data_IF_973455352222
#
_entry.id   IF_973455352222
#
_cell.length_a   1.000
_cell.length_b   1.000
_cell.length_c   1.000
_cell.angle_alpha   90.00
_cell.angle_beta   90.00
_cell.angle_gamma   90.00
#
_symmetry.space_group_name_H-M   'P 1'
#
loop_
_entity.id
_entity.type
_entity.pdbx_description
1 polymer ?
#
# COMPACT_ATOMS: atom_id res chain seq x y z
N UNK A 1 7.46 -19.98 1.35
CA UNK A 1 8.11 -19.83 0.71
C UNK A 1 7.32 -19.96 -0.53
N UNK A 2 6.78 -18.86 -1.54
CA UNK A 2 6.09 -18.96 -2.87
C UNK A 2 6.85 -18.38 -4.47
N UNK A 3 7.18 -18.23 -5.24
CA UNK A 3 7.21 -17.55 -6.35
C UNK A 3 6.87 -17.61 -7.22
N UNK A 4 7.07 -16.47 -7.95
CA UNK A 4 6.43 -16.53 -9.55
C UNK A 4 7.05 -17.90 -10.69
N UNK A 5 6.06 -18.54 -11.08
CA UNK A 5 6.76 -19.36 -12.20
C UNK A 5 6.87 -18.94 -13.70
N UNK A 6 8.39 -19.92 -14.47
CA UNK A 6 8.45 -19.73 -15.46
C UNK A 6 7.51 -19.05 -16.39
N UNK A 7 8.05 -17.88 -17.06
CA UNK A 7 7.29 -17.57 -18.11
C UNK A 7 7.66 -18.08 -19.67
N UNK A 8 6.78 -18.85 -20.62
CA UNK A 8 7.07 -19.75 -21.31
C UNK A 8 6.73 -18.75 -22.67
N UNK A 9 6.09 -17.65 -22.71
CA UNK A 9 5.70 -16.71 -24.00
C UNK A 9 6.18 -15.25 -23.76
N UNK A 10 6.23 -14.80 -24.70
CA UNK A 10 6.60 -13.24 -24.94
C UNK A 10 5.48 -12.48 -24.49
N UNK A 11 4.00 -13.10 -24.57
CA UNK A 11 3.05 -12.32 -23.99
C UNK A 11 3.00 -11.84 -22.41
N UNK A 12 2.34 -10.36 -21.88
CA UNK A 12 3.14 -9.74 -20.45
C UNK A 12 2.01 -10.80 -19.83
N UNK A 13 2.31 -11.18 -18.57
CA UNK A 13 1.85 -11.88 -16.96
C UNK A 13 1.45 -10.36 -16.06
N UNK A 14 -0.44 -10.13 -15.98
CA UNK A 14 -0.37 -9.10 -15.84
C UNK A 14 -0.56 -9.61 -14.08
N UNK A 15 -0.86 -8.66 -12.78
CA UNK A 15 -0.89 -9.55 -11.59
C UNK A 15 -1.49 -7.87 -11.03
N UNK A 16 -2.21 -7.49 -10.01
CA UNK A 16 -2.49 -7.03 -9.17
C UNK A 16 -2.39 -7.54 -7.81
N UNK A 17 -1.79 -6.96 -6.92
CA UNK A 17 -1.17 -7.46 -5.97
C UNK A 17 -2.17 -7.09 -4.76
N UNK A 18 -2.59 -7.14 -4.11
CA UNK A 18 -3.71 -6.99 -3.07
C UNK A 18 -3.48 -7.59 -1.52
N UNK A 19 -1.86 -6.46 -0.39
CA UNK A 19 -1.56 -6.98 1.02
C UNK A 19 -2.46 -6.36 1.96
N UNK A 20 -3.10 -7.38 3.00
CA UNK A 20 -3.70 -6.28 3.54
C UNK A 20 -2.50 -6.75 4.81
N UNK A 21 -2.07 -6.14 6.39
CA UNK A 21 -2.27 -6.31 7.13
C UNK A 21 -2.40 -5.61 8.41
N UNK A 22 -1.97 -6.25 9.41
CA UNK A 22 -2.63 -5.68 10.59
C UNK A 22 -2.38 -3.82 10.80
N UNK A 23 -3.24 -3.52 11.81
CA UNK A 23 -3.30 -2.15 11.37
C UNK A 23 -2.34 -1.27 12.40
N UNK A 24 -1.86 -2.31 13.70
CA UNK A 24 -0.78 -1.33 13.95
C UNK A 24 0.98 -2.21 13.42
N UNK A 25 0.38 -2.22 11.96
CA UNK A 25 1.79 -2.63 11.52
C UNK A 25 1.78 -1.94 10.18
N UNK A 26 3.18 -0.78 9.92
CA UNK A 26 3.40 0.18 9.02
C UNK A 26 3.09 -0.51 7.75
N UNK A 27 2.53 0.23 6.83
CA UNK A 27 2.14 0.18 5.56
C UNK A 27 3.18 0.24 4.94
N UNK A 28 3.46 -0.38 3.56
CA UNK A 28 5.09 -0.55 2.34
C UNK A 28 4.51 0.56 1.88
N UNK A 29 2.98 1.06 1.41
CA UNK A 29 2.95 2.03 0.37
C UNK A 29 1.86 3.10 1.36
N UNK A 30 2.15 4.07 1.45
CA UNK A 30 0.76 5.24 2.66
C UNK A 30 0.17 5.55 1.31
N UNK A 31 -0.71 4.79 1.37
CA UNK A 31 -1.99 5.55 0.57
C UNK A 31 -2.74 6.59 0.51
N UNK A 32 -2.67 7.52 2.08
CA UNK A 32 -2.83 8.76 2.21
C UNK A 32 -1.72 9.89 1.76
N UNK A 33 -0.34 9.47 1.47
CA UNK A 33 0.70 10.38 0.58
C UNK A 33 -0.17 10.57 -1.24
N UNK A 34 -1.14 9.63 -1.79
CA UNK A 34 -1.32 9.32 -3.21
C UNK A 34 -2.56 10.25 -3.62
N UNK A 35 -3.23 10.44 -2.19
CA UNK A 35 -4.69 10.71 -2.36
C UNK A 35 -5.24 12.32 -2.85
N UNK A 36 -5.88 11.90 -4.03
CA UNK A 36 -6.73 13.33 -4.25
C UNK A 36 -7.87 13.39 -3.66
N UNK A 37 -8.52 14.53 -3.70
CA UNK A 37 -9.57 14.78 -3.26
C UNK A 37 -10.94 14.44 -3.76
N UNK A 38 -11.11 14.25 -4.53
CA UNK A 38 -11.71 13.49 -5.81
C UNK A 38 -12.26 12.41 -5.81
N UNK A 39 -10.50 11.35 -5.59
CA UNK A 39 -10.61 9.81 -5.07
C UNK A 39 -10.75 10.02 -3.94
N UNK A 40 -11.09 10.65 -2.93
CA UNK A 40 -11.32 10.67 -1.51
C UNK A 40 -13.03 10.62 -1.26
N UNK A 41 -13.74 11.50 -1.86
CA UNK A 41 -14.83 12.10 -1.85
C UNK A 41 -15.66 10.71 -2.42
N UNK A 42 -15.13 9.73 -3.75
CA UNK A 42 -15.89 8.88 -4.38
C UNK A 42 -15.79 7.47 -3.17
N UNK A 43 -15.12 7.08 -2.61
CA UNK A 43 -15.11 6.26 -1.04
C UNK A 43 -15.76 6.28 -0.32
N UNK A 44 -16.22 4.65 -0.49
CA UNK A 44 -17.28 4.86 1.34
C UNK A 44 -16.56 4.52 2.32
N UNK A 45 -17.24 4.37 3.54
CA UNK A 45 -16.33 4.19 4.64
C UNK A 45 -15.49 3.00 4.88
N UNK A 46 -15.80 2.04 4.30
CA UNK A 46 -15.36 0.41 4.10
C UNK A 46 -13.52 0.51 3.74
N UNK A 47 -14.13 1.59 2.47
CA UNK A 47 -12.90 1.14 1.39
C UNK A 47 -11.82 2.37 2.13
N UNK A 48 -12.61 3.74 2.85
CA UNK A 48 -11.51 4.09 3.42
C UNK A 48 -10.93 3.73 4.54
N UNK A 49 -11.58 3.02 5.52
CA UNK A 49 -11.19 1.88 6.52
C UNK A 49 -9.92 1.04 5.78
N UNK A 50 -10.17 -0.07 4.93
CA UNK A 50 -9.37 -0.81 4.46
C UNK A 50 -8.06 -0.08 3.67
N UNK A 51 -8.15 1.01 3.15
CA UNK A 51 -7.05 1.60 2.55
C UNK A 51 -6.15 2.31 3.92
N UNK A 52 -6.73 3.14 4.36
CA UNK A 52 -6.36 3.84 6.05
C UNK A 52 -6.35 5.33 5.12
N UNK A 53 -6.95 5.99 4.46
CA UNK A 53 -6.79 7.06 4.09
C UNK A 53 -7.96 7.90 4.71
N UNK A 54 -8.29 7.78 6.03
CA UNK A 54 -8.78 8.55 6.66
C UNK A 54 -8.07 9.90 7.09
N UNK A 55 -8.03 11.19 7.10
CA UNK A 55 -7.05 12.19 8.17
C UNK A 55 -7.04 11.65 8.94
N UNK A 56 -5.37 11.56 9.84
CA UNK A 56 -5.45 11.29 11.07
C UNK A 56 -5.99 12.37 11.71
N UNK A 57 -6.19 11.80 13.22
CA UNK A 57 -6.82 12.69 14.56
C UNK A 57 -5.71 13.18 15.25
N UNK A 58 -5.71 14.01 16.04
CA UNK A 58 -4.83 14.56 17.12
C UNK A 58 -4.60 13.32 17.87
N UNK A 59 -3.51 12.76 17.93
CA UNK A 59 -2.69 11.83 18.95
C UNK A 59 -2.60 10.54 17.89
N UNK A 60 -3.39 10.19 16.72
CA UNK A 60 -2.91 9.54 16.03
C UNK A 60 -1.88 8.91 15.49
N UNK A 61 -0.90 8.30 15.37
CA UNK A 61 0.56 8.03 15.24
C UNK A 61 -0.02 7.42 13.62
N UNK A 62 0.52 7.99 12.71
CA UNK A 62 0.46 7.44 11.34
C UNK A 62 1.46 6.36 11.30
N UNK A 63 1.37 5.44 11.19
CA UNK A 63 2.31 4.19 11.15
C UNK A 63 3.42 3.72 9.68
N UNK A 64 4.05 4.76 9.23
CA UNK A 64 5.01 4.84 8.06
C UNK A 64 5.97 3.80 8.11
N UNK A 65 6.49 3.05 7.02
CA UNK A 65 7.64 2.35 6.67
C UNK A 65 8.71 2.81 7.00
N UNK A 66 9.74 2.94 7.65
CA UNK A 66 10.76 3.40 7.85
C UNK A 66 12.08 3.55 6.60
N UNK A 67 12.22 4.70 6.22
CA UNK A 67 13.04 4.63 4.89
C UNK A 67 13.93 3.82 5.42
N UNK A 68 14.87 2.74 4.39
CA UNK A 68 15.81 2.36 4.87
C UNK A 68 16.69 3.34 3.71
N UNK A 69 17.81 3.42 4.64
CA UNK A 69 19.20 4.48 4.19
C UNK A 69 20.31 3.24 3.69
N UNK A 70 19.86 2.74 2.36
CA UNK A 70 21.32 1.76 1.38
C UNK A 70 20.53 1.86 0.22
N UNK A 71 21.55 1.56 -0.59
CA UNK A 71 21.59 1.14 -1.88
C UNK A 71 21.93 -0.38 -1.93
N UNK A 72 20.32 -0.78 -2.05
CA UNK A 72 20.07 -2.17 -2.12
C UNK A 72 19.33 -2.84 -3.55
N UNK A 73 19.40 -3.91 -4.09
CA UNK A 73 18.30 -3.96 -5.41
C UNK A 73 16.95 -4.04 -5.03
N UNK A 74 16.92 -3.82 -3.53
CA UNK A 74 14.86 -3.92 -3.37
C UNK A 74 15.14 -2.09 -2.75
N UNK A 75 16.32 -1.34 -2.55
CA UNK A 75 15.56 0.03 -2.07
C UNK A 75 16.87 0.87 -2.99
#
# INVERSE_FOLDING_TARGET
WHAGTLKKTDKPRRMLHLTYTRRDLPQQLLQLDHLTKELYERMSPEKRYLLEIEPPRDGDGILRQPKKHGNTWWN
#
